data_IF_133446600847
#
_entry.id   IF_133446600847
#
_cell.length_a   1.000
_cell.length_b   1.000
_cell.length_c   1.000
_cell.angle_alpha   90.00
_cell.angle_beta   90.00
_cell.angle_gamma   90.00
#
_symmetry.space_group_name_H-M   'P 1'
#
loop_
_entity.id
_entity.type
_entity.pdbx_description
1 polymer ?
#
# COMPACT_ATOMS: atom_id res chain seq x y z
N UNK A 1 -4.02 36.97 16.64
CA UNK A 1 -3.01 35.07 16.95
C UNK A 1 -4.05 34.04 16.90
N UNK A 2 -5.01 33.16 16.26
CA UNK A 2 -5.22 32.07 15.99
C UNK A 2 -5.61 31.39 16.13
N UNK A 3 -4.36 30.20 17.18
CA UNK A 3 -3.61 28.81 17.33
C UNK A 3 -4.61 27.76 17.04
N UNK A 4 -4.42 27.28 15.19
CA UNK A 4 -4.63 26.04 14.95
C UNK A 4 -4.39 24.69 15.61
N UNK A 5 -4.89 24.51 16.39
CA UNK A 5 -4.61 22.92 17.43
C UNK A 5 -4.07 21.76 15.99
N UNK A 6 -3.05 21.49 15.39
CA UNK A 6 -2.94 20.69 14.37
C UNK A 6 -2.51 19.40 15.67
N UNK A 7 -4.18 18.82 15.03
CA UNK A 7 -4.59 17.46 15.73
C UNK A 7 -3.75 16.68 14.37
N UNK A 8 -2.34 16.15 15.23
CA UNK A 8 -1.69 15.36 14.68
C UNK A 8 -2.10 13.93 14.40
N UNK A 9 -2.27 13.14 12.68
CA UNK A 9 -2.95 12.13 12.19
C UNK A 9 -2.57 11.03 12.60
N UNK A 10 -3.15 10.88 14.15
CA UNK A 10 -2.57 9.76 14.71
C UNK A 10 -3.55 8.71 14.65
N UNK A 11 -4.59 8.58 14.03
CA UNK A 11 -5.60 7.30 13.63
C UNK A 11 -4.94 6.61 11.98
N UNK A 12 -3.89 7.48 11.23
CA UNK A 12 -3.02 6.59 10.22
C UNK A 12 -2.28 5.58 10.93
N UNK A 13 -1.48 6.26 12.00
CA UNK A 13 -0.30 5.84 12.90
C UNK A 13 -0.76 4.40 13.42
N UNK A 14 -1.84 4.74 14.15
CA UNK A 14 -2.48 3.55 14.74
C UNK A 14 -2.75 2.54 14.11
N UNK A 15 -3.72 2.85 12.67
CA UNK A 15 -3.81 1.92 12.09
C UNK A 15 -2.73 1.05 11.49
N UNK A 16 -1.72 1.55 11.30
CA UNK A 16 -0.56 0.60 10.80
C UNK A 16 -0.07 0.02 12.01
N UNK A 17 0.38 0.47 12.99
CA UNK A 17 0.43 -0.44 14.05
C UNK A 17 -0.01 -1.82 14.77
N UNK A 18 -1.89 -1.15 14.29
CA UNK A 18 -3.00 -2.47 14.49
C UNK A 18 -2.38 -3.72 13.25
N UNK A 19 -2.39 -3.06 12.47
CA UNK A 19 -2.47 -3.94 11.15
C UNK A 19 -1.41 -4.80 10.68
N UNK A 20 -0.15 -4.48 11.79
CA UNK A 20 1.25 -5.29 11.97
C UNK A 20 1.02 -5.93 13.62
N UNK A 21 0.25 -5.92 14.36
CA UNK A 21 -0.08 -6.51 15.45
C UNK A 21 -0.93 -7.83 15.18
N UNK A 22 -1.76 -8.23 13.46
CA UNK A 22 -2.39 -8.83 13.41
C UNK A 22 -1.39 -10.06 13.21
N UNK A 23 -0.38 -10.15 12.08
CA UNK A 23 0.67 -11.09 11.74
C UNK A 23 1.32 -11.55 13.15
N UNK A 24 1.58 -10.50 14.26
CA UNK A 24 2.38 -11.46 15.01
C UNK A 24 1.19 -11.93 15.92
N UNK A 25 0.34 -11.80 16.37
CA UNK A 25 -0.81 -12.46 16.92
C UNK A 25 -1.27 -13.93 16.33
N UNK A 26 -0.92 -13.80 14.69
CA UNK A 26 -1.70 -15.51 13.94
C UNK A 26 -0.08 -16.34 14.73
N UNK A 27 1.07 -15.42 14.55
CA UNK A 27 2.22 -16.30 15.12
C UNK A 27 1.65 -17.13 15.97
N UNK A 28 1.70 -16.57 16.78
CA UNK A 28 1.68 -16.82 18.62
C UNK A 28 0.44 -17.41 18.89
N UNK A 29 -0.57 -17.53 18.71
CA UNK A 29 -2.37 -17.97 18.94
C UNK A 29 -2.76 -19.31 17.84
N UNK A 30 -2.28 -19.15 16.46
CA UNK A 30 -2.76 -19.82 15.43
C UNK A 30 -1.87 -20.24 14.69
N UNK A 31 -0.42 -20.16 14.74
CA UNK A 31 0.96 -21.01 14.77
C UNK A 31 0.63 -20.45 13.35
N UNK A 32 0.86 -19.27 12.71
CA UNK A 32 0.96 -19.14 11.44
C UNK A 32 2.48 -19.37 10.95
N UNK A 33 2.99 -19.78 10.30
CA UNK A 33 4.20 -20.01 9.89
C UNK A 33 4.55 -18.89 8.76
N UNK A 34 5.80 -18.97 7.83
CA UNK A 34 6.42 -18.32 7.54
C UNK A 34 5.43 -17.78 6.40
N UNK A 35 5.00 -19.01 5.64
CA UNK A 35 4.72 -19.28 4.19
C UNK A 35 3.27 -18.57 4.03
N UNK A 36 2.92 -18.48 5.57
CA UNK A 36 1.31 -18.04 5.77
C UNK A 36 1.76 -16.35 5.93
N UNK A 37 3.11 -15.98 6.68
CA UNK A 37 2.72 -14.30 7.03
C UNK A 37 3.25 -13.70 5.97
N UNK A 38 3.96 -13.86 4.94
CA UNK A 38 4.55 -13.45 3.81
C UNK A 38 3.52 -13.55 2.67
N UNK A 39 2.64 -14.90 2.23
CA UNK A 39 1.53 -14.55 2.15
C UNK A 39 0.98 -13.43 1.86
N UNK A 40 0.30 -13.41 3.21
CA UNK A 40 -0.66 -12.28 3.74
C UNK A 40 0.08 -11.09 3.37
N UNK A 41 1.17 -10.79 3.42
CA UNK A 41 1.88 -9.55 3.31
C UNK A 41 2.16 -9.23 1.53
N UNK A 42 2.20 -10.35 1.01
CA UNK A 42 1.79 -10.40 -0.86
C UNK A 42 0.59 -9.71 -1.36
N UNK A 43 -0.40 -10.25 -0.88
CA UNK A 43 -1.90 -10.23 -0.57
C UNK A 43 -2.08 -8.78 -0.45
N UNK A 44 -1.99 -8.34 0.89
CA UNK A 44 -1.94 -6.64 0.95
C UNK A 44 -2.05 -6.21 -0.01
N UNK A 45 -0.83 -6.48 -0.73
CA UNK A 45 0.04 -5.38 -1.90
C UNK A 45 -1.45 -5.50 -3.14
N UNK A 46 -1.97 -6.47 -3.21
CA UNK A 46 -3.03 -6.65 -4.37
C UNK A 46 -4.24 -6.12 -4.28
N UNK A 47 -4.82 -6.25 -2.20
CA UNK A 47 -5.50 -5.16 -2.07
C UNK A 47 -5.29 -3.55 -2.37
N UNK A 48 -4.11 -3.27 -1.92
CA UNK A 48 -3.88 -1.85 -1.90
C UNK A 48 -3.70 -1.71 -3.78
N UNK A 49 -3.40 -2.48 -4.18
CA UNK A 49 -3.62 -2.04 -5.81
C UNK A 49 -4.97 -2.00 -6.43
N UNK A 50 -5.90 -2.55 -5.62
CA UNK A 50 -7.53 -2.65 -6.04
C UNK A 50 -7.70 -1.64 -5.31
N UNK A 51 -7.73 -0.92 -4.27
CA UNK A 51 -8.40 0.50 -3.68
C UNK A 51 -7.10 1.81 -4.44
N UNK A 52 -5.96 0.98 -5.23
CA UNK A 52 -5.67 2.76 -6.13
C UNK A 52 -6.14 3.13 -7.21
N UNK A 53 -6.63 1.67 -7.49
CA UNK A 53 -7.93 2.12 -9.18
C UNK A 53 -8.72 2.93 -8.57
N UNK A 54 -10.14 2.87 -7.53
CA UNK A 54 -10.55 3.92 -7.45
C UNK A 54 -10.10 4.95 -6.70
N UNK A 55 -8.82 5.36 -6.17
CA UNK A 55 -8.43 6.26 -5.91
C UNK A 55 -7.74 7.02 -7.31
N UNK A 56 -7.50 6.18 -7.80
CA UNK A 56 -7.15 7.17 -9.59
C UNK A 56 -8.30 7.77 -10.31
N UNK A 57 -9.29 6.93 -9.94
CA UNK A 57 -10.44 7.65 -10.68
C UNK A 57 -11.02 8.47 -10.03
N UNK A 58 -11.19 8.64 -8.80
CA UNK A 58 -11.37 9.87 -7.54
C UNK A 58 -10.91 11.16 -8.03
N UNK A 59 -9.29 10.97 -8.10
CA UNK A 59 -8.57 11.96 -8.29
C UNK A 59 -8.63 12.68 -9.59
N UNK A 60 -8.63 11.78 -11.01
CA UNK A 60 -8.75 12.02 -12.39
C UNK A 60 -10.50 13.30 -12.01
N UNK A 61 -11.16 12.70 -11.27
CA UNK A 61 -12.22 13.99 -11.44
C UNK A 61 -12.33 14.73 -10.65
N UNK A 62 -11.07 15.30 -9.54
CA UNK A 62 -10.67 16.40 -9.15
C UNK A 62 -9.06 17.02 -9.39
N UNK A 63 -8.81 16.24 -10.20
CA UNK A 63 -7.33 17.18 -10.42
C UNK A 63 -6.81 18.83 -10.65
N UNK A 64 -6.32 19.02 -10.46
CA UNK A 64 -6.04 20.43 -10.08
C UNK A 64 -4.72 20.93 -11.07
N UNK A 65 -4.13 19.74 -11.44
CA UNK A 65 -2.65 19.73 -11.89
C UNK A 65 -2.28 18.35 -12.24
N UNK A 66 -1.98 18.30 -13.98
CA UNK A 66 -1.75 16.93 -14.24
C UNK A 66 -0.02 17.02 -15.39
N UNK A 67 0.98 16.72 -15.05
CA UNK A 67 1.66 16.49 -16.39
C UNK A 67 1.21 15.58 -16.98
N UNK A 68 1.39 15.72 -18.63
CA UNK A 68 1.09 14.97 -19.50
C UNK A 68 2.57 15.02 -20.49
N UNK A 69 3.51 14.05 -21.08
CA UNK A 69 4.26 14.59 -22.17
C UNK A 69 5.47 15.81 -22.17
N UNK A 70 5.59 16.12 -20.44
CA UNK A 70 6.70 16.38 -20.04
C UNK A 70 5.78 18.30 -19.78
N UNK A 71 4.92 18.42 -20.30
CA UNK A 71 4.11 19.50 -20.40
C UNK A 71 2.77 19.58 -19.05
N UNK A 72 3.33 21.13 -17.87
CA UNK A 72 2.05 20.96 -16.73
C UNK A 72 0.75 21.55 -17.33
N UNK A 73 -0.42 20.57 -17.18
CA UNK A 73 -1.62 21.12 -17.75
C UNK A 73 -2.06 21.42 -16.43
N UNK A 74 -2.39 22.54 -16.45
CA UNK A 74 -3.38 23.19 -15.13
C UNK A 74 -4.97 23.60 -15.24
N UNK A 75 -5.37 22.81 -14.80
CA UNK A 75 -6.78 22.47 -14.77
C UNK A 75 -7.94 23.97 -14.36
N UNK A 76 -7.80 24.32 -15.39
CA UNK A 76 -8.73 26.10 -15.41
C UNK A 76 -9.80 25.65 -16.25
N UNK A 77 -10.10 24.73 -16.47
CA UNK A 77 -11.12 24.18 -17.84
C UNK A 77 -11.95 23.10 -17.96
N UNK A 78 -13.06 23.07 -18.02
CA UNK A 78 -14.05 21.89 -17.90
C UNK A 78 -13.10 20.70 -18.97
N UNK A 79 -12.94 21.42 -20.17
CA UNK A 79 -11.85 20.96 -21.33
C UNK A 79 -10.72 20.15 -20.59
N UNK A 80 -10.02 20.77 -19.73
CA UNK A 80 -8.52 20.10 -19.49
C UNK A 80 -9.19 18.88 -18.61
N UNK A 81 -10.15 19.56 -17.69
CA UNK A 81 -10.80 18.05 -16.76
C UNK A 81 -10.88 16.90 -17.57
N UNK A 82 -11.81 16.90 -18.50
CA UNK A 82 -12.68 16.48 -19.60
C UNK A 82 -11.32 15.08 -19.89
N UNK A 83 -10.13 15.85 -20.21
CA UNK A 83 -8.79 15.05 -20.88
C UNK A 83 -8.35 14.53 -19.59
N UNK A 84 -8.02 14.70 -18.86
CA UNK A 84 -7.64 14.27 -17.65
C UNK A 84 -8.20 12.57 -17.55
N UNK A 85 -9.51 13.02 -17.28
CA UNK A 85 -10.46 11.68 -17.35
C UNK A 85 -10.25 11.38 -18.20
N UNK A 86 -10.49 11.28 -19.47
CA UNK A 86 -10.50 10.12 -20.77
C UNK A 86 -8.56 9.61 -20.43
N UNK A 87 -7.65 10.52 -20.44
CA UNK A 87 -6.34 9.51 -20.53
C UNK A 87 -6.26 8.86 -19.19
N UNK A 88 -7.00 9.24 -18.13
CA UNK A 88 -6.69 8.31 -16.66
C UNK A 88 -7.71 6.71 -17.11
N UNK A 89 -8.75 7.08 -17.90
CA UNK A 89 -9.83 5.76 -17.63
C UNK A 89 -9.33 5.11 -18.89
N UNK A 90 -8.56 5.83 -20.16
CA UNK A 90 -8.60 4.44 -21.41
C UNK A 90 -7.27 4.47 -21.35
N UNK A 91 -6.07 4.98 -20.42
CA UNK A 91 -4.07 4.76 -20.57
C UNK A 91 -3.94 4.20 -19.13
N UNK A 92 -3.89 4.92 -18.18
CA UNK A 92 -3.70 4.94 -16.82
C UNK A 92 -4.43 3.95 -15.92
N UNK A 93 -5.59 3.68 -15.84
CA UNK A 93 -5.92 2.48 -14.90
C UNK A 93 -5.54 1.54 -15.54
N UNK A 94 -5.81 1.38 -17.19
CA UNK A 94 -5.40 -0.31 -17.79
C UNK A 94 -3.85 -0.50 -17.38
N UNK A 95 -3.17 0.36 -17.64
CA UNK A 95 -1.53 0.23 -17.48
C UNK A 95 -1.15 0.10 -16.54
N UNK A 96 -2.20 0.94 -14.96
CA UNK A 96 -1.72 0.33 -14.23
C UNK A 96 -2.56 -1.22 -13.64
N UNK A 97 -3.81 -1.68 -14.17
CA UNK A 97 -4.08 -3.49 -13.65
C UNK A 97 -3.14 -4.05 -14.38
N UNK A 98 -2.92 -4.14 -16.06
CA UNK A 98 -1.82 -4.91 -16.54
C UNK A 98 -0.49 -4.92 -16.12
N UNK A 99 0.22 -3.64 -15.71
CA UNK A 99 1.54 -3.84 -15.60
C UNK A 99 2.06 -3.99 -13.48
N UNK A 100 1.04 -3.32 -12.67
CA UNK A 100 1.08 -4.06 -11.57
C UNK A 100 0.61 -5.01 -11.32
N UNK A 101 -0.15 -5.62 -11.96
CA UNK A 101 -0.97 -7.19 -12.15
C UNK A 101 0.38 -8.26 -12.58
N UNK A 102 1.02 -7.75 -13.38
CA UNK A 102 2.25 -8.25 -14.04
C UNK A 102 2.99 -8.78 -13.20
N UNK A 103 3.15 -7.60 -12.16
CA UNK A 103 4.22 -7.39 -10.88
C UNK A 103 4.12 -8.32 -9.98
N UNK A 104 2.64 -8.31 -9.82
CA UNK A 104 2.49 -8.81 -8.81
C UNK A 104 2.47 -10.65 -9.05
N UNK A 105 2.31 -10.94 -9.88
CA UNK A 105 1.64 -12.32 -10.68
C UNK A 105 3.24 -12.38 -10.11
N UNK A 106 4.32 -12.22 -10.95
CA UNK A 106 5.17 -12.67 -11.13
C UNK A 106 6.01 -12.68 -9.35
N UNK A 107 6.29 -11.84 -8.45
CA UNK A 107 6.42 -11.83 -7.23
C UNK A 107 5.67 -12.81 -6.58
N UNK A 108 4.22 -12.83 -6.63
CA UNK A 108 3.16 -13.81 -6.38
C UNK A 108 4.19 -15.56 -6.30
N UNK A 109 4.48 -16.17 -7.69
CA UNK A 109 5.32 -17.28 -8.09
C UNK A 109 6.13 -17.36 -7.27
N UNK A 110 7.30 -16.09 -6.98
CA UNK A 110 8.09 -16.38 -5.90
C UNK A 110 7.93 -16.56 -4.65
N UNK A 111 6.61 -16.28 -4.24
CA UNK A 111 6.68 -16.47 -2.81
C UNK A 111 5.95 -17.44 -2.60
N UNK A 112 5.08 -18.28 -3.77
CA UNK A 112 5.03 -19.88 -3.56
C UNK A 112 6.19 -20.71 -3.67
N UNK A 113 7.16 -20.54 -4.59
CA UNK A 113 8.24 -20.93 -4.97
C UNK A 113 9.21 -20.83 -4.02
N UNK A 114 9.38 -20.12 -2.92
CA UNK A 114 10.50 -19.70 -2.41
C UNK A 114 10.14 -20.42 -0.60
N UNK A 115 8.42 -20.40 -0.32
CA UNK A 115 7.88 -20.30 0.77
C UNK A 115 6.77 -21.56 0.82
N UNK A 116 6.29 -21.90 0.02
CA UNK A 116 5.44 -22.89 -0.56
C UNK A 116 4.17 -21.99 0.34
N UNK A 117 3.32 -22.91 0.27
CA UNK A 117 1.99 -22.68 0.29
C UNK A 117 1.19 -22.04 1.86
N UNK A 118 0.87 -21.31 1.56
CA UNK A 118 0.28 -21.17 3.62
C UNK A 118 -0.44 -22.35 4.09
N UNK A 119 0.12 -22.71 5.32
CA UNK A 119 -0.70 -23.54 5.90
C UNK A 119 -1.76 -23.25 6.55
N UNK A 120 -3.05 -22.19 5.92
CA UNK A 120 -4.00 -21.82 6.85
C UNK A 120 -5.39 -23.09 6.24
N UNK A 121 -6.44 -22.71 6.95
CA UNK A 121 -7.75 -23.29 7.08
C UNK A 121 -8.68 -22.58 5.92
N UNK A 122 -9.53 -23.15 5.16
CA UNK A 122 -10.04 -21.90 4.12
C UNK A 122 -10.98 -20.82 4.73
N UNK A 123 -11.57 -20.97 6.22
CA UNK A 123 -12.38 -20.12 6.26
C UNK A 123 -11.18 -19.31 7.37
N UNK A 124 -9.70 -19.36 7.71
CA UNK A 124 -8.91 -18.71 8.86
C UNK A 124 -8.39 -17.94 6.87
N UNK A 125 -8.06 -18.14 5.87
CA UNK A 125 -7.99 -17.42 4.69
C UNK A 125 -9.17 -16.25 4.49
N UNK A 126 -10.38 -16.82 4.47
CA UNK A 126 -11.67 -15.99 4.16
C UNK A 126 -11.59 -14.71 5.10
N UNK A 127 -11.07 -15.02 6.53
CA UNK A 127 -11.42 -13.91 7.22
C UNK A 127 -9.90 -13.12 7.19
N UNK A 128 -8.62 -13.46 7.00
CA UNK A 128 -7.96 -12.58 6.65
C UNK A 128 -7.53 -11.89 5.58
N UNK A 129 -7.76 -12.63 4.40
CA UNK A 129 -8.24 -11.68 3.13
C UNK A 129 -8.99 -10.54 3.58
N UNK A 130 -10.39 -11.44 3.79
CA UNK A 130 -11.67 -9.96 4.48
C UNK A 130 -11.36 -8.94 5.42
N UNK A 131 -10.42 -9.23 6.14
CA UNK A 131 -9.82 -8.09 7.37
C UNK A 131 -9.30 -7.23 6.42
N UNK A 132 -8.42 -7.33 5.47
CA UNK A 132 -7.33 -6.50 4.60
C UNK A 132 -7.81 -5.76 4.10
N UNK A 133 -9.14 -6.07 3.17
CA UNK A 133 -10.65 -5.12 2.65
C UNK A 133 -10.61 -4.53 3.43
N UNK A 134 -11.30 -5.13 4.70
CA UNK A 134 -11.79 -4.37 5.41
C UNK A 134 -10.85 -3.27 5.87
N UNK A 135 -9.84 -3.40 6.52
CA UNK A 135 -9.03 -2.45 7.05
C UNK A 135 -8.78 -1.59 5.79
N UNK A 136 -8.26 -2.02 4.40
CA UNK A 136 -8.47 -0.80 3.41
C UNK A 136 -9.48 -0.28 3.11
N UNK A 137 -10.67 -0.82 3.15
CA UNK A 137 -11.64 -0.05 2.74
C UNK A 137 -12.23 1.05 3.60
N UNK A 138 -11.71 0.85 5.17
CA UNK A 138 -11.65 1.91 5.82
C UNK A 138 -11.27 2.88 5.65
N UNK A 139 -10.01 2.73 5.04
CA UNK A 139 -8.87 3.85 5.12
C UNK A 139 -9.39 4.66 4.24
N UNK A 140 -10.00 3.69 3.02
CA UNK A 140 -10.19 4.69 1.75
C UNK A 140 -11.39 5.44 2.20
N UNK A 141 -12.35 5.08 2.64
CA UNK A 141 -13.37 5.76 2.88
C UNK A 141 -13.39 6.85 4.12
N UNK A 142 -13.05 6.74 4.98
CA UNK A 142 -12.40 7.42 6.19
C UNK A 142 -11.07 8.96 5.79
N UNK A 143 -9.89 8.28 5.22
CA UNK A 143 -9.22 8.95 4.79
C UNK A 143 -9.05 9.58 3.48
N UNK A 144 -8.96 8.21 2.51
CA UNK A 144 -9.12 8.88 1.60
C UNK A 144 -10.12 10.32 0.90
N UNK A 145 -11.47 9.45 0.94
CA UNK A 145 -12.48 10.44 0.76
C UNK A 145 -12.71 11.35 1.50
N UNK A 146 -12.98 10.97 3.33
CA UNK A 146 -13.19 12.10 4.19
C UNK A 146 -12.52 13.12 4.02
N UNK A 147 -11.29 12.65 4.14
CA UNK A 147 -10.14 13.64 4.58
C UNK A 147 -10.13 14.58 3.56
N UNK A 148 -10.60 14.31 2.14
CA UNK A 148 -10.05 15.02 0.94
C UNK A 148 -9.26 14.19 0.64
N UNK A 149 -7.65 13.22 0.96
CA UNK A 149 -6.55 13.62 -0.03
C UNK A 149 -6.75 13.49 -1.06
N UNK A 150 -7.71 12.68 -2.12
CA UNK A 150 -7.84 12.69 -3.43
C UNK A 150 -7.73 14.41 -3.67
N UNK A 151 -8.08 14.97 -3.00
CA UNK A 151 -7.74 16.82 -3.70
C UNK A 151 -6.45 16.73 -3.88
N UNK A 152 -5.61 16.67 -2.99
CA UNK A 152 -3.87 17.27 -3.05
C UNK A 152 -3.65 15.72 -3.60
N UNK A 153 -4.07 15.01 -4.67
CA UNK A 153 -2.84 14.29 -5.77
C UNK A 153 -3.76 14.44 -6.74
N UNK A 154 -2.79 13.77 -8.05
CA UNK A 154 -3.19 13.43 -9.05
C UNK A 154 -3.35 12.03 -9.73
N UNK A 155 -3.97 11.44 -10.83
CA UNK A 155 -4.20 10.34 -11.25
C UNK A 155 -2.51 9.47 -11.40
N UNK A 156 -1.91 10.51 -12.09
CA UNK A 156 -0.21 9.98 -12.51
C UNK A 156 0.59 9.97 -11.38
N UNK A 157 0.37 10.56 -10.04
CA UNK A 157 1.08 10.66 -9.03
C UNK A 157 0.68 9.16 -8.20
N UNK A 158 -0.94 9.21 -8.15
CA UNK A 158 -1.71 8.19 -7.49
C UNK A 158 -1.30 6.74 -8.43
N UNK A 159 -1.12 6.54 -9.54
CA UNK A 159 -0.45 5.29 -10.23
C UNK A 159 0.57 5.12 -9.68
N UNK A 160 1.76 6.02 -9.18
CA UNK A 160 2.78 4.95 -8.73
C UNK A 160 3.17 4.86 -7.32
N UNK A 161 2.01 5.50 -6.60
CA UNK A 161 2.38 5.63 -4.93
C UNK A 161 2.44 3.96 -4.96
N UNK A 162 1.46 3.20 -5.13
CA UNK A 162 1.95 1.64 -4.42
C UNK A 162 3.45 1.02 -4.82
N UNK A 163 3.86 1.46 -5.90
CA UNK A 163 5.18 0.94 -6.25
C UNK A 163 5.75 1.40 -5.40
N UNK A 164 6.19 2.54 -5.04
CA UNK A 164 7.22 2.74 -4.12
C UNK A 164 6.92 2.53 -2.64
N UNK A 165 6.35 2.26 -1.84
CA UNK A 165 5.74 1.16 -0.57
C UNK A 165 6.29 -0.44 -1.08
N UNK A 166 5.49 -0.94 -2.42
CA UNK A 166 5.83 -2.16 -2.87
C UNK A 166 7.36 -2.35 -3.11
N UNK A 167 7.58 -1.74 -3.50
CA UNK A 167 9.08 -2.35 -3.78
C UNK A 167 10.37 -2.18 -2.58
N UNK A 168 9.82 -1.28 -1.65
CA UNK A 168 10.49 -1.19 -0.24
C UNK A 168 10.36 -2.58 0.31
N UNK A 169 8.98 -2.55 0.30
CA UNK A 169 8.43 -4.17 1.07
C UNK A 169 9.05 -5.38 0.64
N UNK A 170 9.46 -5.51 -0.67
CA UNK A 170 9.67 -6.36 -1.20
C UNK A 170 11.02 -6.93 -1.12
N UNK A 171 12.17 -5.81 -1.35
CA UNK A 171 13.30 -6.16 -1.28
C UNK A 171 13.46 -6.30 0.35
N UNK A 172 12.47 -5.97 1.67
CA UNK A 172 12.77 -6.31 2.89
C UNK A 172 12.45 -7.77 3.44
N UNK A 173 11.11 -8.27 2.44
CA UNK A 173 10.60 -9.58 2.95
C UNK A 173 11.54 -10.03 1.73
N UNK A 174 12.21 -10.12 0.50
CA UNK A 174 12.79 -11.19 -0.27
C UNK A 174 14.32 -11.28 0.46
N UNK A 175 14.75 -10.58 0.67
CA UNK A 175 16.48 -10.25 1.89
C UNK A 175 16.52 -10.78 2.69
N UNK A 176 14.81 -10.85 3.48
CA UNK A 176 14.99 -11.32 5.53
C UNK A 176 14.80 -12.88 5.02
N UNK A 177 13.94 -13.41 3.76
CA UNK A 177 13.75 -14.49 3.45
C UNK A 177 14.35 -15.64 2.92
N UNK A 178 15.27 -14.93 2.26
CA UNK A 178 16.51 -15.79 1.93
C UNK A 178 17.74 -16.01 2.92
N UNK A 179 17.59 -14.78 4.08
CA UNK A 179 18.45 -14.81 5.12
C UNK A 179 17.70 -16.39 6.31
N UNK A 180 16.19 -16.07 6.33
CA UNK A 180 15.56 -17.34 7.29
C UNK A 180 16.14 -18.69 6.59
N UNK A 181 16.19 -19.04 5.31
CA UNK A 181 16.34 -19.61 4.68
C UNK A 181 17.75 -20.73 4.63
N UNK A 182 18.80 -19.65 5.07
CA UNK A 182 20.07 -20.28 5.10
C UNK A 182 19.96 -20.22 6.61
N UNK A 183 19.36 -19.81 7.61
CA UNK A 183 19.33 -20.10 9.26
C UNK A 183 18.67 -21.24 9.73
N UNK A 184 18.14 -21.53 8.87
CA UNK A 184 16.44 -22.54 9.09
C UNK A 184 15.30 -21.24 9.93
N UNK A 185 14.45 -21.92 10.04
CA UNK A 185 12.73 -21.12 11.00
C UNK A 185 13.12 -21.09 11.82
N UNK A 186 13.65 -20.88 12.85
CA UNK A 186 13.33 -20.88 14.28
C UNK A 186 12.22 -19.41 14.58
N UNK A 187 11.45 -20.03 15.58
CA UNK A 187 10.37 -18.53 15.92
C UNK A 187 10.48 -17.16 16.26
N UNK A 188 12.21 -17.30 16.51
CA UNK A 188 12.66 -15.72 16.93
C UNK A 188 13.43 -15.07 15.28
N UNK A 189 13.43 -15.59 14.31
CA UNK A 189 13.48 -14.95 12.79
C UNK A 189 12.17 -14.96 12.24
N UNK A 190 10.63 -15.58 12.30
CA UNK A 190 9.92 -14.56 12.31
C UNK A 190 9.21 -13.33 12.70
N UNK A 191 9.76 -13.52 14.00
CA UNK A 191 9.62 -12.08 15.17
C UNK A 191 10.45 -11.47 14.49
N UNK A 192 12.00 -11.23 14.72
CA UNK A 192 12.88 -10.31 13.81
C UNK A 192 12.39 -9.87 12.49
N UNK A 193 11.74 -10.73 11.68
CA UNK A 193 11.08 -10.19 10.29
C UNK A 193 9.66 -9.25 10.56
N UNK A 194 9.32 -9.84 11.48
CA UNK A 194 8.13 -8.65 11.62
C UNK A 194 8.22 -7.49 12.53
N UNK A 195 9.05 -7.33 13.09
CA UNK A 195 9.99 -6.33 13.32
C UNK A 195 10.90 -5.15 12.60
N UNK A 196 11.70 -5.62 11.58
CA UNK A 196 11.98 -5.38 10.75
C UNK A 196 10.73 -4.35 9.71
N UNK A 197 9.87 -4.96 9.46
CA UNK A 197 8.82 -4.38 8.71
C UNK A 197 8.13 -3.61 9.19
N UNK A 198 7.92 -3.91 10.55
CA UNK A 198 7.33 -2.65 11.15
C UNK A 198 7.85 -0.96 11.14
N UNK A 199 9.52 -1.75 11.61
CA UNK A 199 10.50 -0.36 11.55
C UNK A 199 10.67 0.44 9.88
N UNK A 200 10.87 -0.43 9.17
CA UNK A 200 10.60 -0.07 7.66
C UNK A 200 9.13 0.69 7.17
N UNK A 201 8.19 0.15 7.43
CA UNK A 201 6.80 0.65 7.56
C UNK A 201 6.59 2.05 8.12
N UNK A 202 7.06 2.22 9.35
CA UNK A 202 7.27 3.62 10.31
C UNK A 202 7.65 4.66 9.84
N UNK A 203 8.92 4.24 8.90
CA UNK A 203 10.01 4.89 8.44
C UNK A 203 9.16 5.82 6.97
N UNK A 204 8.78 4.97 6.12
CA UNK A 204 8.07 5.38 5.20
C UNK A 204 6.52 6.18 5.39
N UNK A 205 6.45 6.01 6.28
CA UNK A 205 5.45 6.75 7.02
C UNK A 205 5.79 8.16 7.72
N UNK A 206 6.85 8.12 8.31
CA UNK A 206 7.42 9.57 8.70
C UNK A 206 8.11 9.81 7.53
N UNK A 207 8.97 10.00 6.47
CA UNK A 207 9.91 10.39 4.99
C UNK A 207 8.12 10.75 4.77
N UNK A 208 6.56 10.37 4.73
CA UNK A 208 5.82 10.92 3.81
C UNK A 208 5.12 12.01 4.58
N UNK A 209 5.52 12.33 5.42
CA UNK A 209 4.71 13.80 6.39
C UNK A 209 6.02 14.46 6.45
N UNK A 210 7.59 14.07 6.28
CA UNK A 210 8.27 15.42 6.60
C UNK A 210 8.29 16.18 5.08
N UNK A 211 7.93 15.35 3.55
CA UNK A 211 8.35 15.84 2.60
C UNK A 211 7.26 16.74 1.84
N UNK A 212 6.24 17.07 3.07
CA UNK A 212 5.36 18.24 2.52
C UNK A 212 5.68 19.40 3.98
N UNK A 213 6.61 19.63 4.31
CA UNK A 213 7.38 20.63 5.08
C UNK A 213 8.45 21.04 4.73
N UNK A 214 8.86 20.49 3.81
CA UNK A 214 10.27 20.53 3.27
C UNK A 214 10.03 22.16 1.61
N UNK A 215 8.65 21.34 1.19
CA UNK A 215 8.33 22.80 0.15
C UNK A 215 7.98 23.36 0.30
N UNK A 216 7.93 24.26 1.65
CA UNK A 216 7.45 25.35 1.73
C UNK A 216 8.58 25.96 2.68
N UNK A 217 9.73 26.48 2.03
CA UNK A 217 11.00 26.99 2.32
C UNK A 217 11.29 27.64 0.64
#
# INVERSE_FOLDING_TARGET
MTTTSHTKNNTSQISLILANIIPLFGVFFWGWDVATIIFLYWFENIVIGFYNIFRMKKAAQHATHMEINKENIVVKTEKDRNKIKTVTYTFLIPFFIIHFGIFSLVHGIFVFTMFGIPNMTAISLLIAIGSLFVSHGISYSRNYIGNQEYMKTNPAIQMFKPYKRIMIMHFTILLSGFVLLSIGTPIWSLIILILIKIGVDWNLHMKSHTSWLGEQK
#
